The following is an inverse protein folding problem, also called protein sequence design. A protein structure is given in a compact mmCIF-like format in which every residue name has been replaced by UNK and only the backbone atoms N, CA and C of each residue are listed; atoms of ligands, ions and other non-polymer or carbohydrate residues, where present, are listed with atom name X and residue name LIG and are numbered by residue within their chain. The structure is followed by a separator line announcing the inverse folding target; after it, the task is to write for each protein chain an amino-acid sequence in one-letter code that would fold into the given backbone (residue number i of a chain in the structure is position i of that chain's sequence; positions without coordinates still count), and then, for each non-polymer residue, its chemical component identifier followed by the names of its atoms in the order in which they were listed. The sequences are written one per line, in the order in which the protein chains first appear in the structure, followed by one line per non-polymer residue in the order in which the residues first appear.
data_IF_138229528951
#
_entry.id   IF_138229528951
#
_cell.length_a   1.000
_cell.length_b   1.000
_cell.length_c   1.000
_cell.angle_alpha   90.00
_cell.angle_beta   90.00
_cell.angle_gamma   90.00
#
_symmetry.space_group_name_H-M   'P 1'
#
loop_
_entity.id
_entity.type
_entity.pdbx_description
1 polymer ?
#
# COMPACT_ATOMS: atom_id res chain seq x y z
N UNK A 1 36.64 52.75 -48.50
CA UNK A 1 36.42 52.77 -47.88
C UNK A 1 35.87 51.64 -46.91
N UNK A 2 35.56 50.68 -46.09
CA UNK A 2 35.28 49.56 -46.28
C UNK A 2 35.03 49.42 -44.58
N UNK A 3 33.17 49.42 -44.57
CA UNK A 3 32.50 49.78 -43.24
C UNK A 3 32.61 47.89 -43.09
N UNK A 4 33.45 47.62 -41.91
CA UNK A 4 33.35 46.21 -41.30
C UNK A 4 32.05 46.28 -40.00
N UNK A 5 31.31 45.85 -40.41
CA UNK A 5 29.79 45.57 -39.92
C UNK A 5 30.56 44.10 -39.01
N UNK A 6 30.57 44.44 -37.22
CA UNK A 6 31.09 43.65 -36.88
C UNK A 6 29.72 42.63 -36.28
N UNK A 7 29.47 41.12 -36.22
CA UNK A 7 28.14 40.62 -35.67
C UNK A 7 28.40 40.81 -34.23
N UNK A 8 27.61 41.29 -33.66
CA UNK A 8 27.05 40.52 -31.89
C UNK A 8 26.82 39.61 -32.07
N UNK A 9 27.56 39.03 -31.06
CA UNK A 9 27.43 37.15 -31.03
C UNK A 9 26.76 37.60 -29.30
N UNK A 10 25.27 37.59 -29.72
CA UNK A 10 24.92 37.07 -28.36
C UNK A 10 24.76 35.78 -28.11
N UNK A 11 25.82 35.65 -26.88
CA UNK A 11 25.92 33.90 -26.30
C UNK A 11 24.45 34.43 -25.26
N UNK A 12 23.53 33.52 -25.72
CA UNK A 12 22.19 33.42 -24.82
C UNK A 12 22.94 31.77 -23.72
N UNK A 13 22.98 32.71 -22.55
CA UNK A 13 23.25 31.67 -21.56
C UNK A 13 21.68 30.78 -21.18
N UNK A 14 21.27 30.05 -21.74
CA UNK A 14 20.58 28.85 -21.34
C UNK A 14 20.73 28.53 -20.06
N UNK A 15 20.79 29.21 -18.74
CA UNK A 15 20.53 28.38 -17.55
C UNK A 15 19.65 27.38 -17.61
N UNK A 16 20.04 26.36 -17.69
CA UNK A 16 18.86 24.97 -17.47
C UNK A 16 18.50 24.65 -16.01
N UNK A 17 17.61 25.45 -15.74
CA UNK A 17 16.81 25.28 -14.35
C UNK A 17 16.25 23.73 -14.13
N UNK A 18 17.18 22.76 -14.19
CA UNK A 18 16.28 21.32 -13.78
C UNK A 18 16.04 21.12 -12.52
N UNK A 19 14.99 21.36 -12.82
CA UNK A 19 13.56 20.54 -11.57
C UNK A 19 14.71 19.45 -10.97
N UNK A 20 14.68 19.73 -9.55
CA UNK A 20 15.31 18.47 -8.89
C UNK A 20 13.77 18.23 -8.75
N UNK A 21 13.40 16.99 -9.64
CA UNK A 21 12.86 15.73 -8.79
C UNK A 21 12.82 15.30 -7.71
N UNK A 22 12.42 15.69 -6.58
CA UNK A 22 12.21 15.29 -5.61
C UNK A 22 11.49 14.15 -5.83
N UNK A 23 12.11 12.79 -6.01
CA UNK A 23 10.89 12.00 -5.59
C UNK A 23 10.86 11.65 -4.89
N UNK A 24 9.58 11.95 -4.07
CA UNK A 24 9.10 11.55 -2.94
C UNK A 24 9.02 10.39 -2.66
N UNK A 25 9.49 10.04 -2.71
CA UNK A 25 9.94 7.73 -2.70
C UNK A 25 8.98 7.39 -1.62
N UNK A 26 7.55 7.61 -1.95
CA UNK A 26 6.49 7.01 -0.98
C UNK A 26 6.75 5.55 -0.35
N UNK A 27 6.46 5.82 0.99
CA UNK A 27 6.94 4.43 1.11
C UNK A 27 6.84 3.14 -0.06
N UNK A 28 7.70 2.07 0.02
CA UNK A 28 7.86 1.22 -0.65
C UNK A 28 6.48 -0.05 -1.04
N UNK A 29 5.36 0.17 -1.47
CA UNK A 29 4.48 -1.02 -0.93
C UNK A 29 2.86 -0.18 -1.35
N UNK A 30 2.71 0.85 -1.24
CA UNK A 30 0.72 0.67 -1.39
C UNK A 30 0.73 2.04 -1.99
N UNK A 31 0.24 2.23 -2.54
CA UNK A 31 -0.46 3.65 -3.14
C UNK A 31 -1.77 3.93 -2.83
N UNK A 32 -2.14 4.46 -2.01
CA UNK A 32 -3.89 4.93 -1.79
C UNK A 32 -4.14 5.98 -2.45
N UNK A 33 -5.26 6.19 -2.63
CA UNK A 33 -6.18 6.99 -3.62
C UNK A 33 -6.21 8.07 -3.25
N UNK A 34 -6.20 8.12 -1.35
CA UNK A 34 -6.51 9.27 -0.50
C UNK A 34 -5.35 9.24 0.22
N UNK A 35 -4.88 10.12 0.69
CA UNK A 35 -3.54 10.24 1.91
C UNK A 35 -3.97 10.88 3.24
N UNK A 36 -4.60 10.29 4.14
CA UNK A 36 -4.55 11.21 5.57
C UNK A 36 -3.73 10.57 6.05
N UNK A 37 -2.92 11.19 6.42
CA UNK A 37 -1.88 11.12 7.86
C UNK A 37 -2.17 10.85 9.13
N UNK A 38 -2.76 9.71 9.36
CA UNK A 38 -3.24 9.44 11.19
C UNK A 38 -2.08 8.58 11.41
N UNK A 39 -1.28 8.67 12.92
CA UNK A 39 -0.28 8.33 13.53
C UNK A 39 -1.11 6.18 13.47
N UNK A 40 -0.01 5.20 13.34
CA UNK A 40 -0.83 4.09 13.66
C UNK A 40 -0.87 3.87 15.09
N UNK A 41 -1.70 3.37 15.30
CA UNK A 41 -2.82 3.05 16.68
C UNK A 41 -2.36 1.35 16.66
N UNK A 42 -1.26 1.05 17.06
CA UNK A 42 -0.66 -0.13 16.91
C UNK A 42 -1.78 -1.19 18.75
N UNK A 43 -2.54 -1.16 18.88
CA UNK A 43 -2.75 -1.07 20.18
C UNK A 43 -3.82 -2.42 20.49
N UNK A 44 -3.71 -3.27 19.41
CA UNK A 44 -4.65 -4.11 19.35
C UNK A 44 -3.51 -5.62 19.30
N UNK A 45 -3.22 -6.24 20.24
CA UNK A 45 -2.54 -7.57 20.19
C UNK A 45 -3.29 -8.45 19.03
N UNK A 46 -2.79 -9.06 18.28
CA UNK A 46 -3.22 -10.48 17.38
C UNK A 46 -2.95 -11.90 17.78
N UNK A 47 -4.24 -12.32 18.45
CA UNK A 47 -3.85 -13.47 18.91
C UNK A 47 -3.74 -14.82 17.87
N UNK A 48 -2.32 -14.70 18.00
CA UNK A 48 -1.69 -16.08 17.17
C UNK A 48 -2.65 -17.01 17.28
N UNK A 49 -3.18 -18.06 18.38
CA UNK A 49 -3.32 -19.00 18.67
C UNK A 49 -4.92 -19.52 17.40
N UNK A 50 -5.25 -17.76 17.06
CA UNK A 50 -6.54 -17.63 16.10
C UNK A 50 -6.58 -17.76 14.41
N UNK A 51 -5.27 -17.64 14.00
CA UNK A 51 -4.78 -17.41 13.05
C UNK A 51 -5.69 -18.72 12.04
N UNK A 52 -6.12 -18.16 10.72
CA UNK A 52 -6.93 -18.60 10.02
C UNK A 52 -6.02 -18.94 8.52
N UNK A 53 -6.72 -19.65 7.50
CA UNK A 53 -5.91 -19.91 6.10
C UNK A 53 -7.22 -18.94 5.59
N UNK A 54 -7.03 -18.67 4.49
CA UNK A 54 -8.12 -17.78 3.33
C UNK A 54 -9.03 -18.89 3.14
N UNK A 55 -8.00 -19.89 2.53
CA UNK A 55 -9.56 -21.27 2.33
C UNK A 55 -11.00 -21.35 3.23
N UNK A 56 -9.78 -21.31 4.57
CA UNK A 56 -11.10 -21.32 5.47
C UNK A 56 -11.68 -20.05 5.67
N UNK A 57 -11.55 -18.91 5.52
CA UNK A 57 -12.27 -17.81 5.68
C UNK A 57 -13.17 -17.70 4.90
N UNK A 58 -12.91 -18.58 3.35
CA UNK A 58 -13.65 -18.30 2.44
C UNK A 58 -14.80 -19.23 2.23
N UNK A 59 -14.67 -20.26 3.28
CA UNK A 59 -15.84 -21.27 3.57
C UNK A 59 -16.60 -21.22 4.85
N UNK A 60 -16.48 -20.76 5.72
CA UNK A 60 -16.62 -20.69 7.45
C UNK A 60 -16.66 -19.30 7.61
N UNK A 61 -16.08 -18.76 7.30
CA UNK A 61 -16.41 -16.73 7.69
C UNK A 61 -17.79 -16.26 7.61
N UNK A 62 -18.28 -15.79 8.56
CA UNK A 62 -19.46 -15.19 8.40
C UNK A 62 -19.05 -12.78 8.04
N UNK A 63 -20.13 -12.44 7.48
CA UNK A 63 -19.60 -10.92 7.85
C UNK A 63 -19.43 -10.61 8.77
N UNK A 64 -18.34 -9.86 9.38
CA UNK A 64 -17.98 -9.16 10.12
C UNK A 64 -17.61 -9.45 11.01
N UNK A 65 -17.17 -11.30 10.96
CA UNK A 65 -16.45 -11.97 11.57
C UNK A 65 -14.64 -11.43 11.48
N UNK A 66 -14.41 -11.28 12.84
CA UNK A 66 -12.69 -10.57 13.33
C UNK A 66 -12.13 -12.17 12.76
N UNK A 67 -11.17 -11.96 12.18
CA UNK A 67 -9.76 -13.12 11.66
C UNK A 67 -8.82 -12.78 11.91
N UNK A 68 -7.78 -13.65 11.87
CA UNK A 68 -5.83 -13.42 12.35
C UNK A 68 -5.30 -14.12 10.65
N UNK A 69 -4.63 -13.42 10.14
CA UNK A 69 -3.55 -14.24 8.98
C UNK A 69 -2.15 -13.24 9.38
N UNK A 70 -1.42 -14.66 8.90
CA UNK A 70 -0.40 -14.46 8.57
C UNK A 70 -0.18 -14.64 6.81
N UNK A 71 0.70 -12.94 5.84
CA UNK A 71 0.68 -13.13 4.78
C UNK A 71 1.51 -12.12 4.00
N UNK A 72 1.41 -11.93 2.92
CA UNK A 72 1.80 -11.05 2.17
C UNK A 72 1.01 -10.19 1.55
N UNK A 73 1.09 -9.21 1.22
CA UNK A 73 0.52 -7.81 0.58
C UNK A 73 1.20 -8.06 -1.28
N UNK A 74 0.72 -8.44 -2.12
CA UNK A 74 1.42 -9.29 -3.22
C UNK A 74 0.93 -8.05 -4.56
N UNK A 75 -0.15 -7.59 -4.60
CA UNK A 75 -0.56 -6.81 -5.40
C UNK A 75 -1.73 -5.85 -5.79
N UNK A 76 -1.87 -4.70 -5.85
CA UNK A 76 -2.56 -3.13 -6.13
C UNK A 76 -3.89 -3.93 -7.10
N UNK A 77 -4.78 -3.66 -6.20
CA UNK A 77 -5.97 -4.07 -7.12
C UNK A 77 -6.82 -3.06 -7.65
N UNK A 78 -6.97 -2.24 -6.74
CA UNK A 78 -7.93 -0.73 -6.86
C UNK A 78 -7.62 -0.25 -5.54
N UNK A 79 -7.74 1.43 -5.55
CA UNK A 79 -7.48 2.61 -4.58
C UNK A 79 -7.62 2.19 -3.55
N UNK A 80 -8.38 1.58 -2.31
CA UNK A 80 -7.82 1.31 -1.19
C UNK A 80 -8.09 -0.69 -1.41
N UNK A 81 -7.52 -1.31 -2.13
CA UNK A 81 -7.93 -2.85 -1.82
C UNK A 81 -6.54 -3.65 -2.84
N UNK A 82 -5.63 -3.82 -1.58
CA UNK A 82 -5.06 -5.08 -1.96
C UNK A 82 -4.98 -6.41 -2.10
N UNK A 83 -4.51 -7.31 -3.21
CA UNK A 83 -4.31 -8.92 -2.71
C UNK A 83 -3.45 -9.60 -1.71
N UNK A 84 -3.69 -10.01 -0.90
CA UNK A 84 -3.37 -10.45 0.50
C UNK A 84 -3.28 -11.86 -0.28
N UNK A 85 -1.58 -12.87 -0.23
CA UNK A 85 -1.34 -14.00 -0.49
C UNK A 85 -0.81 -14.41 1.05
N UNK A 86 -1.78 -15.60 1.66
CA UNK A 86 -1.29 -16.36 2.93
C UNK A 86 -0.15 -17.16 2.69
N UNK A 87 -0.12 -17.83 3.70
CA UNK A 87 1.30 -19.17 3.65
C UNK A 87 0.82 -19.84 2.70
N UNK A 88 -0.31 -20.29 2.70
CA UNK A 88 -0.42 -21.48 1.88
C UNK A 88 -0.52 -21.12 0.30
N UNK A 89 -0.62 -19.89 0.21
CA UNK A 89 -0.37 -19.41 -1.28
C UNK A 89 -2.00 -18.83 -1.88
N UNK A 90 -2.94 -19.03 -0.98
CA UNK A 90 -4.39 -19.01 -1.71
C UNK A 90 -4.48 -17.33 -1.47
N UNK A 91 -5.30 -16.50 -2.29
CA UNK A 91 -5.35 -14.83 -2.51
C UNK A 91 -7.06 -14.79 -1.64
N UNK A 92 -7.12 -13.24 -1.40
CA UNK A 92 -8.18 -12.55 -1.02
C UNK A 92 -7.89 -11.20 -1.04
N UNK A 93 -8.28 -9.90 -2.31
CA UNK A 93 -8.77 -9.01 -1.77
C UNK A 93 -8.93 -8.45 -0.22
N UNK A 94 -7.87 -7.75 0.47
CA UNK A 94 -7.98 -6.71 1.80
C UNK A 94 -7.21 -5.26 1.10
N UNK A 95 -8.74 -5.10 2.11
CA UNK A 95 -8.97 -3.38 1.73
C UNK A 95 -8.09 -2.69 3.25
N UNK A 96 -7.32 -1.68 2.57
CA UNK A 96 -6.65 -0.79 3.51
C UNK A 96 -7.52 0.09 3.63
N UNK A 97 -7.29 0.83 5.04
CA UNK A 97 -8.58 2.30 5.02
C UNK A 97 -7.23 3.12 5.19
N UNK A 98 -7.73 4.64 4.17
CA UNK A 98 -7.38 5.32 3.95
C UNK A 98 -7.23 5.97 5.17
N UNK A 99 -8.05 6.25 6.06
CA UNK A 99 -7.80 6.73 7.65
C UNK A 99 -6.69 6.66 8.62
N UNK A 100 -6.28 5.21 7.78
CA UNK A 100 -4.66 4.60 8.59
C UNK A 100 -3.54 4.79 7.89
N UNK A 101 -2.22 5.16 8.65
CA UNK A 101 -0.87 5.46 7.92
C UNK A 101 -0.47 3.82 8.16
N UNK A 102 -0.57 3.37 6.34
CA UNK A 102 0.32 1.73 6.60
C UNK A 102 1.62 2.21 6.09
N UNK A 103 2.61 3.30 5.90
CA UNK A 103 3.49 3.23 5.47
C UNK A 103 4.71 1.93 6.69
N UNK A 104 4.52 1.24 7.19
CA UNK A 104 5.11 0.30 8.15
C UNK A 104 4.85 -0.60 7.25
N UNK A 105 4.22 -0.98 6.47
CA UNK A 105 3.50 -2.26 5.81
C UNK A 105 4.02 -2.19 4.47
N UNK A 106 5.18 -3.20 3.87
CA UNK A 106 5.54 -2.94 3.19
C UNK A 106 5.28 -4.42 1.69
N UNK A 107 4.95 -4.16 0.46
CA UNK A 107 4.77 -5.37 -0.25
C UNK A 107 5.82 -6.14 -0.15
N UNK A 108 5.55 -7.82 -0.06
CA UNK A 108 6.07 -8.40 -0.15
C UNK A 108 6.46 -8.98 1.19
N UNK A 109 6.55 -8.04 1.80
CA UNK A 109 6.81 -8.41 3.42
C UNK A 109 5.78 -9.13 4.23
N UNK A 110 6.49 -10.04 5.00
CA UNK A 110 5.54 -11.12 5.71
C UNK A 110 5.13 -10.02 6.86
N UNK A 111 3.67 -10.17 6.99
CA UNK A 111 3.13 -9.82 8.04
C UNK A 111 1.84 -10.20 8.88
N UNK A 112 1.64 -10.33 9.72
CA UNK A 112 -0.24 -10.75 10.42
C UNK A 112 -0.53 -9.60 10.81
N UNK A 113 -1.86 -9.70 9.85
CA UNK A 113 -3.14 -8.85 9.91
C UNK A 113 -4.05 -9.78 10.74
N UNK A 114 -5.10 -8.29 11.44
CA UNK A 114 -6.27 -8.76 12.10
C UNK A 114 -6.83 -7.65 11.07
N UNK A 115 -8.01 -8.47 10.86
CA UNK A 115 -9.38 -8.22 9.65
C UNK A 115 -10.74 -8.69 9.82
N UNK A 116 -11.36 -8.07 9.22
CA UNK A 116 -13.24 -8.10 9.49
C UNK A 116 -13.52 -8.84 7.75
N UNK A 117 -14.21 -9.52 7.89
CA UNK A 117 -14.52 -10.40 6.86
C UNK A 117 -15.88 -9.18 5.82
N UNK A 118 -15.79 -9.18 4.73
CA UNK A 118 -16.57 -8.56 3.92
C UNK A 118 -17.43 -9.42 3.11
N UNK A 119 -18.43 -9.59 2.90
CA UNK A 119 -19.25 -10.72 2.13
C UNK A 119 -20.05 -10.19 1.58
N UNK A 120 -20.39 -8.77 1.81
CA UNK A 120 -21.38 -8.00 0.92
C UNK A 120 -21.37 -7.92 -0.29
N UNK A 121 -19.99 -8.14 -1.05
CA UNK A 121 -19.53 -8.54 -2.51
C UNK A 121 -19.71 -10.02 -2.57
N UNK A 122 -19.81 -10.10 -4.26
CA UNK A 122 -20.04 -11.43 -4.68
C UNK A 122 -18.64 -12.07 -4.30
N UNK A 123 -17.54 -11.70 -4.04
CA UNK A 123 -16.13 -12.32 -3.41
C UNK A 123 -16.00 -11.99 -2.15
N UNK A 124 -15.17 -12.73 -1.19
CA UNK A 124 -15.15 -11.88 0.16
C UNK A 124 -14.05 -10.96 0.30
N UNK A 125 -13.69 -10.17 0.98
CA UNK A 125 -13.05 -9.26 1.00
C UNK A 125 -12.33 -9.51 2.77
N UNK A 126 -11.42 -8.80 2.88
CA UNK A 126 -10.89 -8.74 4.48
C UNK A 126 -10.83 -6.59 4.66
N UNK A 127 -11.84 -6.52 5.74
CA UNK A 127 -11.60 -4.96 5.92
C UNK A 127 -10.19 -5.10 6.79
N UNK A 128 -8.75 -4.77 6.59
CA UNK A 128 -7.72 -4.51 7.57
C UNK A 128 -8.20 -3.64 8.76
N UNK A 129 -7.75 -4.03 10.22
CA UNK A 129 -7.74 -3.41 10.75
C UNK A 129 -6.89 -3.12 11.99
N UNK A 130 -5.58 -4.09 11.52
CA UNK A 130 -4.28 -3.70 11.90
C UNK A 130 -3.11 -4.89 11.15
N UNK A 131 -2.39 -3.95 10.63
CA UNK A 131 -1.13 -5.02 10.25
C UNK A 131 0.25 -4.79 11.12
N UNK A 132 0.91 -5.90 11.07
CA UNK A 132 1.99 -5.91 12.01
C UNK A 132 3.09 -6.58 11.34
N UNK A 133 3.89 -6.27 10.57
CA UNK A 133 5.46 -6.80 9.78
C UNK A 133 6.10 -7.86 10.64
N UNK A 134 6.02 -9.05 10.27
CA UNK A 134 6.82 -10.07 10.95
C UNK A 134 8.61 -9.82 11.08
N UNK A 135 9.65 -10.09 11.88
CA UNK A 135 10.20 -9.82 11.84
C UNK A 135 11.22 -11.51 11.88
#
# INVERSE_FOLDING_TARGET
MTTQRRPLVIAALITLITPAFVSATGPVGFSHCTRTMVPPTLTAPIDRSRLMSIAQIKTTSRHEDLVYLQGRFTKHLRCETDEFTDLAGDTIGARLNDDENWSHVRRDDLVEIMAKVNTKRKVPELDVQVARPMK
#
